data_IF_949344939768
#
_entry.id   IF_949344939768
#
_cell.length_a   1.000
_cell.length_b   1.000
_cell.length_c   1.000
_cell.angle_alpha   90.00
_cell.angle_beta   90.00
_cell.angle_gamma   90.00
#
_symmetry.space_group_name_H-M   'P 1'
#
loop_
_entity.id
_entity.type
_entity.pdbx_description
1 polymer ?
#
# COMPACT_ATOMS: atom_id res chain seq x y z
N UNK A 1 -45.65 -38.26 -2.29
CA UNK A 1 -45.16 -39.09 -2.27
C UNK A 1 -43.91 -38.55 -2.61
N UNK A 2 -42.74 -38.20 -1.96
CA UNK A 2 -41.64 -37.32 -2.77
C UNK A 2 -40.45 -38.27 -3.66
N UNK A 3 -40.27 -37.60 -4.68
CA UNK A 3 -39.05 -38.35 -5.30
C UNK A 3 -38.02 -37.56 -5.40
N UNK A 4 -36.97 -37.48 -4.56
CA UNK A 4 -35.66 -37.49 -4.52
C UNK A 4 -34.90 -36.32 -5.43
N UNK A 5 -34.82 -35.36 -4.51
CA UNK A 5 -33.40 -34.15 -5.27
C UNK A 5 -32.40 -35.01 -5.15
N UNK A 6 -31.30 -35.26 -6.18
CA UNK A 6 -30.21 -35.25 -6.13
C UNK A 6 -28.95 -34.58 -5.89
N UNK A 7 -28.78 -34.53 -4.64
CA UNK A 7 -27.22 -33.62 -4.17
C UNK A 7 -26.47 -34.89 -4.85
N UNK A 8 -26.22 -33.73 -5.93
CA UNK A 8 -24.68 -33.54 -6.53
C UNK A 8 -23.36 -32.40 -5.65
N UNK A 9 -22.70 -33.39 -5.22
CA UNK A 9 -21.92 -32.97 -4.27
C UNK A 9 -20.40 -32.29 -5.86
N UNK A 10 -20.37 -31.09 -6.23
CA UNK A 10 -19.33 -30.34 -7.19
C UNK A 10 -17.57 -30.98 -5.81
N UNK A 11 -16.80 -31.83 -6.49
CA UNK A 11 -15.55 -31.54 -5.95
C UNK A 11 -14.90 -30.32 -6.90
N UNK A 12 -14.00 -29.78 -5.84
CA UNK A 12 -13.33 -28.56 -6.46
C UNK A 12 -12.70 -29.05 -7.01
N UNK A 13 -12.59 -28.62 -8.29
CA UNK A 13 -11.68 -28.34 -9.42
C UNK A 13 -11.18 -27.14 -9.85
N UNK A 14 -9.85 -27.16 -9.55
CA UNK A 14 -8.58 -25.63 -10.14
C UNK A 14 -9.33 -24.85 -10.81
N UNK A 15 -9.46 -23.62 -10.59
CA UNK A 15 -10.19 -22.46 -11.36
C UNK A 15 -9.51 -22.43 -12.86
N UNK A 16 -10.43 -22.79 -14.11
CA UNK A 16 -10.38 -22.35 -15.21
C UNK A 16 -11.09 -20.84 -15.17
N UNK A 17 -10.95 -20.29 -16.17
CA UNK A 17 -11.03 -18.85 -16.34
C UNK A 17 -12.62 -18.76 -16.58
N UNK A 18 -13.21 -18.69 -14.98
CA UNK A 18 -14.63 -18.86 -14.83
C UNK A 18 -15.21 -16.75 -15.41
N UNK A 19 -15.48 -16.72 -16.89
CA UNK A 19 -15.73 -15.75 -17.36
C UNK A 19 -17.09 -14.94 -17.54
N UNK A 20 -18.01 -15.97 -16.65
CA UNK A 20 -19.66 -16.11 -16.49
C UNK A 20 -20.38 -16.22 -15.07
N UNK A 21 -21.06 -15.43 -14.73
CA UNK A 21 -21.80 -15.63 -13.61
C UNK A 21 -23.05 -17.23 -13.52
N UNK A 22 -23.24 -17.62 -12.39
CA UNK A 22 -24.33 -18.43 -12.67
C UNK A 22 -25.12 -18.10 -11.15
N UNK A 23 -26.31 -19.00 -10.89
CA UNK A 23 -27.35 -19.36 -9.71
C UNK A 23 -26.68 -19.94 -8.81
N UNK A 24 -26.57 -19.55 -7.58
CA UNK A 24 -25.56 -20.05 -7.19
C UNK A 24 -24.13 -19.34 -6.65
N UNK A 25 -23.76 -18.58 -7.40
CA UNK A 25 -22.25 -18.18 -7.47
C UNK A 25 -22.71 -16.74 -6.16
N UNK A 26 -21.75 -17.40 -5.68
CA UNK A 26 -21.18 -16.18 -4.80
C UNK A 26 -20.23 -15.14 -4.96
N UNK A 27 -21.31 -13.79 -4.94
CA UNK A 27 -20.65 -12.73 -5.72
C UNK A 27 -20.58 -11.40 -5.18
N UNK A 28 -19.59 -10.26 -4.99
CA UNK A 28 -19.61 -9.08 -4.45
C UNK A 28 -20.04 -8.26 -5.49
N UNK A 29 -21.24 -7.35 -4.79
CA UNK A 29 -21.73 -5.95 -5.70
C UNK A 29 -21.25 -4.32 -4.57
N UNK A 30 -20.45 -4.11 -4.79
CA UNK A 30 -19.75 -2.56 -4.24
C UNK A 30 -21.28 -1.81 -3.96
N UNK A 31 -21.76 -1.45 -4.58
CA UNK A 31 -22.59 -0.36 -5.04
C UNK A 31 -24.16 -0.68 -4.03
N UNK A 32 -24.28 -1.86 -3.83
CA UNK A 32 -24.86 -2.15 -2.73
C UNK A 32 -24.60 -2.35 -1.50
N UNK A 33 -23.79 -3.47 -1.39
CA UNK A 33 -23.33 -3.53 -0.14
C UNK A 33 -21.94 -4.55 -0.51
N UNK A 34 -20.87 -3.67 1.13
CA UNK A 34 -19.80 -4.85 0.77
C UNK A 34 -19.74 -6.27 1.19
N UNK A 35 -20.99 -6.65 1.85
CA UNK A 35 -20.89 -8.32 1.80
C UNK A 35 -21.44 -9.03 0.62
N UNK A 36 -20.95 -10.04 0.85
CA UNK A 36 -21.31 -11.05 -0.20
C UNK A 36 -22.84 -11.29 -0.60
N UNK A 37 -23.25 -11.20 -1.91
CA UNK A 37 -24.62 -11.68 -2.21
C UNK A 37 -24.49 -13.54 -2.85
N UNK A 38 -25.46 -13.80 -2.70
CA UNK A 38 -25.71 -15.21 -3.41
C UNK A 38 -26.55 -14.81 -4.84
N UNK A 39 -26.29 -15.44 -6.08
CA UNK A 39 -26.89 -14.81 -7.16
C UNK A 39 -28.52 -16.16 -7.38
N UNK A 40 -29.55 -15.79 -7.44
CA UNK A 40 -30.64 -16.53 -7.63
C UNK A 40 -31.22 -16.10 -9.29
N UNK A 41 -31.81 -17.03 -9.26
CA UNK A 41 -32.86 -17.00 -10.54
C UNK A 41 -34.03 -15.81 -10.14
N UNK A 42 -34.30 -15.10 -11.34
CA UNK A 42 -35.68 -14.57 -11.32
C UNK A 42 -36.83 -14.92 -10.67
N UNK A 43 -36.83 -14.21 -9.62
CA UNK A 43 -37.70 -14.69 -8.32
C UNK A 43 -39.23 -14.62 -9.50
N UNK A 44 -39.65 -14.18 -10.36
CA UNK A 44 -40.72 -14.71 -11.22
C UNK A 44 -40.83 -15.38 -12.38
N UNK A 45 -39.55 -15.90 -12.63
CA UNK A 45 -39.51 -16.80 -13.41
C UNK A 45 -39.69 -16.41 -15.13
N UNK A 46 -39.73 -15.22 -15.09
CA UNK A 46 -40.06 -14.89 -16.33
C UNK A 46 -38.56 -14.34 -16.95
N UNK A 47 -37.69 -14.94 -16.68
CA UNK A 47 -35.92 -14.03 -17.57
C UNK A 47 -34.95 -15.10 -17.16
N UNK A 48 -34.51 -15.36 -18.18
CA UNK A 48 -32.96 -15.89 -17.91
C UNK A 48 -31.97 -14.75 -17.11
N UNK A 49 -32.55 -14.21 -16.09
CA UNK A 49 -31.27 -13.09 -15.70
C UNK A 49 -31.16 -13.92 -14.53
N UNK A 50 -29.82 -13.30 -14.08
CA UNK A 50 -29.72 -13.25 -12.39
C UNK A 50 -29.96 -12.36 -11.81
N UNK A 51 -30.43 -12.60 -10.67
CA UNK A 51 -30.72 -11.60 -9.66
C UNK A 51 -30.12 -11.62 -8.28
N UNK A 52 -30.21 -10.30 -7.44
CA UNK A 52 -29.76 -10.06 -6.38
C UNK A 52 -30.97 -9.24 -5.43
N UNK A 53 -31.38 -10.33 -4.19
CA UNK A 53 -31.86 -9.18 -3.47
C UNK A 53 -31.43 -8.52 -2.33
N UNK A 54 -31.51 -7.27 -2.51
CA UNK A 54 -30.98 -6.18 -1.59
C UNK A 54 -32.61 -5.23 -1.07
N UNK A 55 -32.68 -5.21 0.27
CA UNK A 55 -33.27 -4.09 1.05
C UNK A 55 -34.65 -4.14 0.24
N UNK A 56 -35.52 -5.53 -0.03
CA UNK A 56 -36.78 -5.77 -0.48
C UNK A 56 -37.02 -5.75 -1.93
N UNK A 57 -35.83 -5.42 -2.40
CA UNK A 57 -35.72 -5.19 -3.85
C UNK A 57 -34.83 -6.21 -5.33
N UNK A 58 -35.50 -6.31 -5.83
CA UNK A 58 -34.77 -7.21 -6.60
C UNK A 58 -33.76 -6.45 -7.69
N UNK A 59 -32.34 -6.55 -8.04
CA UNK A 59 -31.22 -6.19 -9.17
C UNK A 59 -31.18 -6.90 -9.92
N UNK A 60 -31.23 -6.78 -11.14
CA UNK A 60 -30.85 -7.96 -12.25
C UNK A 60 -29.73 -7.63 -12.98
N UNK A 61 -28.86 -9.16 -13.65
CA UNK A 61 -27.99 -8.94 -14.32
C UNK A 61 -27.63 -9.93 -15.05
N UNK A 62 -26.84 -9.57 -16.10
CA UNK A 62 -26.47 -10.49 -17.11
C UNK A 62 -25.62 -11.54 -16.81
N UNK A 63 -25.54 -12.95 -17.62
CA UNK A 63 -24.42 -13.50 -17.09
C UNK A 63 -22.86 -13.42 -17.00
N UNK A 64 -22.89 -11.79 -17.80
CA UNK A 64 -21.46 -11.62 -17.72
C UNK A 64 -20.90 -10.55 -16.58
N UNK A 65 -22.19 -10.39 -15.88
CA UNK A 65 -22.30 -9.86 -14.43
C UNK A 65 -22.72 -8.18 -14.56
N UNK A 66 -23.17 -7.93 -16.02
CA UNK A 66 -23.65 -6.51 -16.03
C UNK A 66 -24.84 -6.06 -15.84
N UNK A 67 -25.44 -5.32 -14.86
CA UNK A 67 -26.55 -4.55 -14.49
C UNK A 67 -27.54 -4.68 -15.60
N UNK A 68 -28.09 -5.18 -15.64
CA UNK A 68 -29.56 -5.41 -16.69
C UNK A 68 -30.98 -4.39 -16.12
N UNK A 69 -30.33 -2.99 -16.41
CA UNK A 69 -31.47 -1.81 -16.19
C UNK A 69 -32.97 -2.21 -17.16
N UNK A 70 -34.09 -2.03 -15.78
CA UNK A 70 -35.30 -2.60 -16.32
C UNK A 70 -36.02 -1.09 -16.47
N UNK A 71 -35.12 0.04 -16.38
CA UNK A 71 -36.06 1.39 -16.80
C UNK A 71 -35.32 2.53 -15.62
N UNK A 72 -34.27 3.45 -15.70
CA UNK A 72 -33.76 4.57 -15.31
C UNK A 72 -33.20 5.03 -16.54
N UNK A 73 -33.16 5.74 -16.73
CA UNK A 73 -33.15 6.91 -17.97
C UNK A 73 -33.23 8.11 -17.27
N UNK A 74 -33.70 8.30 -15.69
CA UNK A 74 -33.59 9.87 -15.13
C UNK A 74 -32.26 9.78 -14.28
N UNK A 75 -31.60 8.73 -13.38
CA UNK A 75 -30.98 9.22 -12.51
C UNK A 75 -29.57 9.21 -13.04
N UNK A 76 -28.63 8.60 -13.99
CA UNK A 76 -27.65 8.41 -14.57
C UNK A 76 -26.22 7.78 -13.71
N UNK A 77 -27.42 7.08 -12.59
CA UNK A 77 -26.50 6.24 -11.70
C UNK A 77 -25.74 4.92 -12.36
N UNK A 78 -24.41 5.22 -12.29
CA UNK A 78 -23.54 4.30 -12.96
C UNK A 78 -23.77 2.97 -12.48
N UNK A 79 -23.38 1.87 -13.92
CA UNK A 79 -23.47 0.96 -13.62
C UNK A 79 -22.94 -0.15 -13.20
N UNK A 80 -23.50 -0.85 -12.31
CA UNK A 80 -23.02 -1.67 -10.97
C UNK A 80 -22.55 -3.12 -11.78
N UNK A 81 -21.61 -3.85 -12.47
CA UNK A 81 -20.93 -4.78 -12.26
C UNK A 81 -20.81 -5.60 -10.89
N UNK A 82 -21.28 -6.65 -11.33
CA UNK A 82 -20.70 -8.09 -10.33
C UNK A 82 -18.97 -7.69 -10.70
N UNK A 83 -18.74 -8.64 -9.04
CA UNK A 83 -17.49 -9.55 -8.96
C UNK A 83 -17.65 -10.97 -8.44
N UNK A 84 -16.83 -11.65 -8.93
CA UNK A 84 -16.60 -13.14 -8.26
C UNK A 84 -15.76 -12.96 -6.47
N UNK A 85 -16.41 -13.40 -5.65
CA UNK A 85 -16.10 -13.11 -4.24
C UNK A 85 -14.89 -14.09 -4.51
N UNK A 86 -13.31 -14.23 -4.83
CA UNK A 86 -12.27 -13.62 -4.80
C UNK A 86 -11.79 -13.51 -3.69
N UNK A 87 -10.24 -14.14 -3.14
CA UNK A 87 -9.35 -12.71 -2.29
C UNK A 87 -9.28 -11.94 -2.64
N UNK A 88 -8.90 -11.65 -3.94
CA UNK A 88 -8.00 -11.15 -4.78
C UNK A 88 -9.45 -9.42 -4.73
N UNK A 89 -10.64 -9.69 -5.52
CA UNK A 89 -11.66 -9.35 -5.15
C UNK A 89 -12.23 -8.45 -4.12
N UNK A 90 -12.24 -9.18 -3.12
CA UNK A 90 -12.45 -8.51 -2.06
C UNK A 90 -11.74 -7.82 -1.53
N UNK A 91 -10.13 -7.95 -1.67
CA UNK A 91 -9.11 -7.24 -1.57
C UNK A 91 -9.35 -5.70 -2.49
N UNK A 92 -9.68 -5.88 -4.08
CA UNK A 92 -9.35 -4.66 -4.25
C UNK A 92 -10.45 -3.90 -4.08
N UNK A 93 -12.03 -4.39 -3.96
CA UNK A 93 -13.30 -3.72 -3.32
C UNK A 93 -13.24 -2.92 -2.46
N UNK A 94 -12.20 -3.69 -0.92
CA UNK A 94 -11.90 -2.87 0.25
C UNK A 94 -10.94 -1.84 0.29
N UNK A 95 -10.22 -1.83 -0.92
CA UNK A 95 -9.18 -1.01 -1.04
C UNK A 95 -10.08 0.50 -1.83
N UNK A 96 -11.07 -0.08 -2.86
CA UNK A 96 -11.72 1.22 -3.96
C UNK A 96 -12.84 1.86 -2.76
N UNK A 97 -13.66 0.95 -1.98
CA UNK A 97 -14.82 1.24 -1.61
C UNK A 97 -15.05 1.27 -0.48
N UNK A 98 -14.31 0.46 0.55
CA UNK A 98 -14.16 0.64 2.01
C UNK A 98 -13.75 1.88 2.07
N UNK A 99 -14.25 2.36 3.01
CA UNK A 99 -14.59 3.32 4.11
C UNK A 99 -13.42 2.81 4.97
N UNK A 100 -12.16 3.38 4.65
CA UNK A 100 -10.88 3.39 5.26
C UNK A 100 -11.15 2.71 6.92
N UNK A 101 -11.43 1.56 7.21
CA UNK A 101 -11.13 1.30 8.91
C UNK A 101 -9.34 2.08 8.56
N UNK A 102 -8.67 2.52 9.80
CA UNK A 102 -7.48 3.04 9.56
C UNK A 102 -6.46 1.50 10.29
N UNK A 103 -6.86 1.01 10.00
CA UNK A 103 -6.23 -0.76 10.84
C UNK A 103 -6.06 -2.13 10.03
N UNK A 104 -6.24 -2.08 8.66
CA UNK A 104 -5.15 -2.41 7.94
C UNK A 104 -4.21 -2.03 7.54
N UNK A 105 -2.96 -1.64 8.45
CA UNK A 105 -1.79 -1.59 7.48
C UNK A 105 -1.71 -2.94 7.27
N UNK A 106 -1.20 -2.35 5.37
CA UNK A 106 -0.27 -3.06 4.63
C UNK A 106 0.47 -3.74 5.19
N UNK A 107 0.29 -5.11 5.01
CA UNK A 107 1.70 -5.95 5.85
C UNK A 107 2.93 -5.13 5.68
N UNK A 108 3.69 -4.44 6.65
CA UNK A 108 4.98 -4.07 6.68
C UNK A 108 5.35 -5.02 6.33
N UNK A 109 6.55 -5.09 5.28
CA UNK A 109 7.81 -5.50 4.80
C UNK A 109 9.20 -5.77 6.04
N UNK A 110 8.56 -5.69 7.41
CA UNK A 110 9.93 -5.34 8.12
C UNK A 110 11.26 -6.68 7.93
N UNK A 111 12.45 -5.42 7.82
CA UNK A 111 13.54 -6.07 7.58
C UNK A 111 14.24 -6.00 9.18
N UNK A 112 14.12 -7.45 9.45
CA UNK A 112 14.00 -7.86 11.25
C UNK A 112 15.73 -7.92 11.07
N UNK A 113 16.37 -6.95 12.07
CA UNK A 113 17.53 -7.33 12.02
C UNK A 113 18.63 -7.12 13.52
N UNK A 114 17.13 -7.62 14.46
CA UNK A 114 17.48 -8.11 15.44
C UNK A 114 18.27 -9.42 15.85
N UNK A 115 18.78 -9.82 16.50
CA UNK A 115 19.17 -10.96 17.20
C UNK A 115 18.36 -11.26 17.98
N UNK A 116 17.37 -12.29 18.68
CA UNK A 116 16.27 -12.97 18.36
C UNK A 116 15.64 -12.82 20.02
N UNK A 117 16.43 -11.47 20.97
CA UNK A 117 15.56 -11.58 22.37
C UNK A 117 15.40 -9.83 22.34
N UNK A 118 15.40 -9.19 21.20
CA UNK A 118 15.27 -7.24 21.52
C UNK A 118 13.31 -7.80 21.28
N UNK A 119 13.00 -7.47 22.56
CA UNK A 119 11.13 -7.22 22.57
C UNK A 119 10.62 -5.89 22.14
N UNK A 120 11.48 -4.96 21.65
CA UNK A 120 11.25 -3.90 21.03
C UNK A 120 11.24 -3.28 19.57
N UNK A 121 10.66 -2.79 18.96
CA UNK A 121 11.13 -2.82 17.19
C UNK A 121 11.16 -1.70 16.91
N UNK A 122 12.01 -0.61 16.21
CA UNK A 122 11.78 0.24 15.69
C UNK A 122 11.72 0.21 14.60
N UNK A 123 10.04 1.04 13.97
CA UNK A 123 9.42 1.34 12.48
C UNK A 123 10.66 2.20 11.45
N UNK A 124 11.06 2.23 10.46
CA UNK A 124 11.61 3.01 9.71
C UNK A 124 11.18 2.94 8.43
N UNK A 125 10.64 3.49 7.97
CA UNK A 125 10.56 3.36 5.87
C UNK A 125 12.26 3.00 5.40
N UNK A 126 11.78 2.10 4.65
CA UNK A 126 13.45 1.61 4.10
C UNK A 126 13.76 2.95 3.16
N UNK A 127 12.84 3.92 2.47
CA UNK A 127 12.89 5.02 1.68
C UNK A 127 13.64 6.16 3.02
N UNK A 128 13.56 6.39 3.83
CA UNK A 128 13.94 7.14 4.74
C UNK A 128 15.10 6.69 5.76
N UNK A 129 15.40 5.60 5.53
CA UNK A 129 16.63 5.02 6.00
C UNK A 129 17.64 4.81 4.88
N UNK A 130 16.90 4.78 3.26
CA UNK A 130 17.80 4.98 2.27
C UNK A 130 18.47 6.06 2.20
N UNK A 131 17.89 7.64 2.57
CA UNK A 131 18.18 8.48 2.23
C UNK A 131 19.19 8.67 3.34
N UNK A 132 19.25 8.62 4.84
CA UNK A 132 19.75 8.59 5.62
C UNK A 132 21.33 7.98 5.36
N UNK A 133 20.90 6.91 4.44
CA UNK A 133 22.44 6.39 4.38
C UNK A 133 23.33 7.59 3.65
N UNK A 134 22.21 7.39 1.99
CA UNK A 134 22.99 8.30 1.56
C UNK A 134 23.76 9.45 1.79
N UNK A 135 23.06 10.27 2.80
CA UNK A 135 23.24 11.46 3.24
C UNK A 135 24.45 11.27 4.03
N UNK A 136 25.26 9.97 4.36
CA UNK A 136 25.96 9.86 5.44
C UNK A 136 26.96 9.75 4.35
N UNK A 137 26.92 8.54 3.71
CA UNK A 137 27.56 8.82 2.66
C UNK A 137 28.52 9.71 1.96
N UNK A 138 27.47 10.68 1.04
CA UNK A 138 27.48 12.38 0.92
C UNK A 138 28.45 12.37 1.41
N UNK A 139 28.17 12.86 2.93
CA UNK A 139 29.23 13.33 3.78
C UNK A 139 30.39 12.92 4.19
N UNK A 140 30.36 11.51 4.37
CA UNK A 140 31.60 11.15 4.19
C UNK A 140 32.82 11.30 3.16
N UNK A 141 31.74 11.32 1.69
CA UNK A 141 33.31 11.95 0.83
C UNK A 141 33.67 13.45 0.47
N UNK A 142 32.46 14.30 1.33
CA UNK A 142 32.60 15.39 1.03
C UNK A 142 33.34 16.16 1.96
N UNK A 143 34.27 15.28 3.38
CA UNK A 143 34.62 15.50 4.29
C UNK A 143 36.26 14.97 4.27
N UNK A 144 36.02 14.09 3.59
CA UNK A 144 37.54 13.71 3.01
C UNK A 144 38.10 14.59 1.41
N UNK A 145 36.99 15.28 0.54
CA UNK A 145 37.73 16.19 0.04
C UNK A 145 38.30 17.63 0.53
N UNK A 146 37.41 17.86 1.84
CA UNK A 146 37.53 18.69 2.18
C UNK A 146 38.88 18.79 3.14
N UNK A 147 39.01 17.58 3.55
CA UNK A 147 40.50 16.88 4.41
C UNK A 147 42.10 17.25 3.44
N UNK A 148 41.85 16.29 2.07
CA UNK A 148 42.52 16.90 0.93
C UNK A 148 42.99 17.98 0.39
N UNK A 149 41.53 18.85 0.39
CA UNK A 149 41.36 20.54 0.30
C UNK A 149 42.69 21.33 1.15
N UNK A 150 42.41 20.97 2.63
CA UNK A 150 42.43 21.81 3.60
C UNK A 150 44.50 21.10 3.25
N UNK A 151 44.80 19.49 3.21
CA UNK A 151 46.24 19.35 3.34
C UNK A 151 46.60 20.03 2.04
N UNK A 152 46.29 20.38 0.81
CA UNK A 152 46.89 20.72 -0.07
C UNK A 152 47.24 22.78 0.32
N UNK A 153 46.24 23.01 0.87
CA UNK A 153 46.31 24.48 0.92
C UNK A 153 47.71 24.50 2.35
N UNK A 154 47.78 23.55 3.07
CA UNK A 154 48.27 23.59 4.41
C UNK A 154 50.13 23.54 3.41
N UNK A 155 50.15 22.54 2.69
CA UNK A 155 51.18 22.16 1.52
C UNK A 155 51.89 23.42 1.15
N UNK A 156 50.94 24.53 0.86
CA UNK A 156 51.34 25.42 -0.33
C UNK A 156 51.33 25.11 -1.45
N UNK A 157 50.33 24.08 -2.27
CA UNK A 157 50.19 23.44 -3.09
C UNK A 157 49.53 23.98 -3.98
N UNK A 158 48.69 24.84 -2.98
CA UNK A 158 47.55 25.70 -4.06
C UNK A 158 47.94 28.02 -3.82
N UNK A 159 48.15 28.56 -5.11
CA UNK A 159 48.40 29.84 -4.88
C UNK A 159 47.34 30.28 -3.52
N UNK A 160 47.66 31.53 -3.25
CA UNK A 160 46.93 31.98 -2.49
C UNK A 160 45.75 32.53 -2.86
N UNK A 161 45.57 33.06 -3.78
CA UNK A 161 43.90 33.65 -4.21
C UNK A 161 43.17 32.47 -4.54
N UNK A 162 43.90 31.40 -4.84
CA UNK A 162 43.21 30.19 -4.78
C UNK A 162 42.62 29.53 -3.64
N UNK A 163 43.73 29.70 -2.77
CA UNK A 163 43.40 28.78 -1.58
C UNK A 163 42.53 29.59 -0.63
N UNK A 164 42.40 30.60 -0.88
CA UNK A 164 41.77 31.39 -0.11
C UNK A 164 39.59 31.15 -0.43
N UNK A 165 39.91 31.05 -1.79
CA UNK A 165 38.10 30.72 -2.06
C UNK A 165 38.12 29.40 -2.07
N UNK A 166 39.48 27.98 -1.68
CA UNK A 166 38.97 27.14 -1.85
C UNK A 166 38.57 26.67 0.02
N UNK A 167 39.16 27.69 0.41
CA UNK A 167 39.26 27.24 1.87
C UNK A 167 37.35 28.25 1.97
N UNK A 168 37.15 29.04 2.25
CA UNK A 168 35.86 29.40 1.96
C UNK A 168 34.99 28.35 1.13
N UNK A 169 34.92 27.74 0.08
CA UNK A 169 34.17 26.85 -0.17
C UNK A 169 33.84 25.18 0.76
N UNK A 170 35.24 25.13 1.17
CA UNK A 170 35.54 23.75 2.21
C UNK A 170 34.94 24.18 3.60
N UNK A 171 34.53 25.48 3.90
CA UNK A 171 33.46 25.78 4.99
C UNK A 171 32.35 26.34 4.82
N UNK A 172 31.82 26.62 3.72
CA UNK A 172 30.01 26.24 3.25
C UNK A 172 29.70 25.45 2.96
N UNK A 173 31.01 24.42 2.40
CA UNK A 173 30.41 22.74 2.16
C UNK A 173 30.51 22.32 3.62
N UNK A 174 31.42 22.13 4.61
CA UNK A 174 31.13 21.66 5.88
C UNK A 174 29.81 22.23 6.64
N UNK A 175 29.58 23.01 6.75
CA UNK A 175 28.50 24.25 6.99
C UNK A 175 27.24 23.29 6.48
N UNK A 176 26.79 23.14 5.48
CA UNK A 176 25.85 22.85 4.65
C UNK A 176 25.77 20.78 5.24
N UNK A 177 26.67 20.40 5.07
CA UNK A 177 26.74 19.35 5.49
C UNK A 177 26.79 18.75 7.05
N UNK A 178 26.94 19.73 7.82
CA UNK A 178 26.66 19.71 9.57
C UNK A 178 24.62 19.86 9.43
N UNK A 179 24.38 20.85 8.29
CA UNK A 179 22.81 20.94 9.05
C UNK A 179 22.32 19.69 7.82
N UNK A 180 22.58 18.98 7.44
CA UNK A 180 22.11 17.69 6.78
C UNK A 180 22.30 17.01 7.89
N UNK A 181 23.40 16.71 8.17
CA UNK A 181 23.24 15.49 9.22
C UNK A 181 22.66 15.38 10.89
N UNK A 182 22.58 17.15 10.72
CA UNK A 182 21.38 17.59 12.25
C UNK A 182 20.17 17.34 11.71
N UNK A 183 19.99 17.39 10.77
CA UNK A 183 18.99 17.01 10.59
C UNK A 183 18.46 15.37 10.38
N UNK A 184 19.25 14.46 9.17
CA UNK A 184 18.87 13.10 9.71
C UNK A 184 19.17 12.74 10.62
N UNK A 185 19.87 13.34 12.16
CA UNK A 185 19.91 13.09 13.40
C UNK A 185 18.55 12.96 13.99
N UNK A 186 17.93 14.30 13.77
CA UNK A 186 16.29 14.65 14.06
C UNK A 186 15.47 13.47 13.99
N UNK A 187 15.49 13.37 12.46
CA UNK A 187 14.63 12.63 12.14
C UNK A 187 15.23 10.68 12.18
N UNK A 188 16.31 10.71 12.85
CA UNK A 188 16.33 9.44 13.64
C UNK A 188 16.20 9.44 15.39
N UNK A 189 16.25 10.45 15.51
CA UNK A 189 16.12 10.64 17.10
C UNK A 189 14.56 10.74 17.52
N UNK A 190 13.38 10.96 16.48
CA UNK A 190 12.21 11.33 16.97
C UNK A 190 11.77 10.00 17.22
N UNK A 191 11.79 8.70 16.33
CA UNK A 191 11.23 7.27 16.50
C UNK A 191 12.23 6.69 17.79
N UNK A 192 13.52 6.92 18.21
CA UNK A 192 14.30 6.55 19.09
C UNK A 192 13.73 7.13 20.54
N UNK A 193 13.15 8.46 20.63
CA UNK A 193 12.59 9.03 21.90
C UNK A 193 11.57 8.40 22.36
N UNK A 194 10.46 7.63 21.43
CA UNK A 194 9.42 6.81 21.82
C UNK A 194 9.62 5.39 21.92
N UNK A 195 11.25 4.87 22.16
CA UNK A 195 11.46 3.95 22.38
C UNK A 195 12.16 3.41 23.86
N UNK A 196 11.95 2.35 24.29
CA UNK A 196 12.74 2.39 26.05
C UNK A 196 14.10 2.66 25.94
N UNK A 197 15.05 2.39 24.63
CA UNK A 197 16.27 2.28 24.34
C UNK A 197 16.87 3.83 24.33
N UNK A 198 16.03 4.80 24.07
CA UNK A 198 15.61 6.43 23.71
C UNK A 198 16.71 7.12 24.85
N UNK A 199 18.24 6.91 25.01
CA UNK A 199 18.43 8.46 25.47
C UNK A 199 18.60 9.42 24.77
N UNK A 200 17.33 10.10 24.54
CA UNK A 200 17.74 11.64 23.31
C UNK A 200 18.97 12.32 24.08
N UNK A 201 20.42 12.59 23.49
CA UNK A 201 20.84 13.82 24.31
C UNK A 201 21.34 13.49 25.65
N UNK A 202 22.59 13.30 25.78
CA UNK A 202 23.25 14.24 27.02
C UNK A 202 24.39 15.32 26.30
#
# INVERSE_FOLDING_TARGET
MPNSIRTTSKTTTLAAKQTTFAIGDVVLCPSLSMQPFTLSADPYGKRDDLTIDYDGSYHYYDAHGYFVSFKDTETNRYQTSLFHNTLANRQAINTLYGNANPTQKTPLKTIDITEADEDEAVLMSSMALSNIACDIEGAGEIFDDIGRLLWLIHRGKIDHSTAMALARLAHDSATVWTDVLSNQLATINEPLSQSKFGKVGA
#
